data_IF_257910282335
#
_entry.id   IF_257910282335
#
_cell.length_a   1.000
_cell.length_b   1.000
_cell.length_c   1.000
_cell.angle_alpha   90.00
_cell.angle_beta   90.00
_cell.angle_gamma   90.00
#
_symmetry.space_group_name_H-M   'P 1'
#
loop_
_entity.id
_entity.type
_entity.pdbx_description
1 polymer ?
#
# COMPACT_ATOMS: atom_id res chain seq x y z
N UNK A 1 -31.48 1.98 -0.62
CA UNK A 1 -32.13 3.30 -1.00
C UNK A 1 -32.46 3.00 -2.79
N UNK A 2 -31.76 2.41 -3.68
CA UNK A 2 -31.26 2.35 -5.06
C UNK A 2 -33.08 1.65 -5.27
N UNK A 3 -33.29 0.01 -4.57
CA UNK A 3 -34.36 -0.37 -5.31
C UNK A 3 -35.40 0.51 -4.90
N UNK A 4 -35.70 1.23 -4.14
CA UNK A 4 -36.85 2.26 -3.73
C UNK A 4 -36.78 3.51 -4.73
N UNK A 5 -36.12 4.10 -5.62
CA UNK A 5 -35.49 4.87 -6.60
C UNK A 5 -36.10 4.22 -7.87
N UNK A 6 -35.76 2.54 -8.05
CA UNK A 6 -36.27 2.07 -9.20
C UNK A 6 -37.71 1.77 -9.27
N UNK A 7 -38.04 1.15 -7.99
CA UNK A 7 -39.38 1.02 -7.89
C UNK A 7 -40.13 2.41 -7.77
N UNK A 8 -39.70 3.30 -7.64
CA UNK A 8 -40.98 4.53 -8.10
C UNK A 8 -40.51 4.98 -9.64
N UNK A 9 -39.37 4.62 -9.76
CA UNK A 9 -39.85 4.87 -11.87
C UNK A 9 -40.08 4.46 -12.41
N UNK A 10 -40.23 2.47 -11.68
CA UNK A 10 -41.75 1.88 -12.61
C UNK A 10 -42.75 1.79 -12.23
N UNK A 11 -43.17 3.06 -11.68
CA UNK A 11 -44.59 3.85 -11.37
C UNK A 11 -44.93 3.03 -10.18
N UNK A 12 -44.75 2.47 -9.25
CA UNK A 12 -44.89 2.05 -7.99
C UNK A 12 -44.67 2.74 -6.96
N UNK A 13 -45.40 3.61 -6.56
CA UNK A 13 -45.52 4.63 -5.21
C UNK A 13 -45.68 4.04 -3.87
N UNK A 14 -44.31 3.41 -3.57
CA UNK A 14 -44.35 3.00 -2.18
C UNK A 14 -43.71 3.89 -0.87
N UNK A 15 -44.02 3.73 0.23
CA UNK A 15 -43.01 4.38 1.03
C UNK A 15 -41.81 3.31 1.37
N UNK A 16 -40.73 4.40 1.62
CA UNK A 16 -39.07 3.69 1.75
C UNK A 16 -39.48 2.55 2.61
N UNK A 17 -40.17 2.72 4.28
CA UNK A 17 -40.26 2.09 5.03
C UNK A 17 -41.07 0.75 4.60
N UNK A 18 -41.88 0.97 3.98
CA UNK A 18 -42.98 -0.55 3.13
C UNK A 18 -41.60 -0.92 2.49
N UNK A 19 -41.07 -0.39 1.48
CA UNK A 19 -40.01 -1.42 0.85
C UNK A 19 -38.88 -1.78 1.72
N UNK A 20 -38.56 -1.44 2.47
CA UNK A 20 -37.19 -2.05 3.68
C UNK A 20 -37.80 -3.29 4.38
N UNK A 21 -38.92 -2.97 4.70
CA UNK A 21 -40.02 -3.99 5.28
C UNK A 21 -39.93 -5.57 4.38
N UNK A 22 -40.36 -5.38 3.37
CA UNK A 22 -40.97 -6.21 2.26
C UNK A 22 -39.20 -6.62 1.98
N UNK A 23 -38.17 -6.32 1.90
CA UNK A 23 -36.80 -6.38 1.26
C UNK A 23 -36.53 -7.63 2.58
N UNK A 24 -36.60 -7.21 3.84
CA UNK A 24 -36.49 -8.11 4.82
C UNK A 24 -37.39 -9.37 4.87
N UNK A 25 -38.66 -9.51 5.09
CA UNK A 25 -39.27 -10.30 4.57
C UNK A 25 -39.07 -11.03 3.50
N UNK A 26 -38.56 -10.80 2.57
CA UNK A 26 -38.39 -11.96 1.51
C UNK A 26 -36.95 -12.38 1.54
N UNK A 27 -36.28 -12.22 2.76
CA UNK A 27 -35.14 -12.69 2.97
C UNK A 27 -33.81 -11.56 1.90
N UNK A 28 -33.95 -11.22 1.23
CA UNK A 28 -33.11 -10.01 0.81
C UNK A 28 -32.03 -9.61 1.84
N UNK A 29 -30.85 -10.42 1.87
CA UNK A 29 -29.89 -9.30 2.03
C UNK A 29 -28.94 -8.78 1.45
N UNK A 30 -28.50 -7.73 1.48
CA UNK A 30 -27.41 -7.05 0.77
C UNK A 30 -26.34 -7.44 1.50
N UNK A 31 -25.35 -7.74 0.93
CA UNK A 31 -23.89 -8.03 1.43
C UNK A 31 -23.37 -7.12 2.26
N UNK A 32 -22.94 -6.52 3.05
CA UNK A 32 -22.34 -6.08 3.89
C UNK A 32 -20.91 -6.24 3.39
N UNK A 33 -20.05 -5.23 2.62
CA UNK A 33 -18.75 -5.21 2.37
C UNK A 33 -18.06 -5.25 3.78
N UNK A 34 -17.49 -6.44 4.50
CA UNK A 34 -16.53 -6.08 5.45
C UNK A 34 -15.71 -5.23 4.77
N UNK A 35 -15.68 -3.97 6.09
CA UNK A 35 -14.74 -3.01 5.98
C UNK A 35 -13.20 -4.21 6.07
N UNK A 36 -12.48 -3.90 5.23
CA UNK A 36 -11.18 -4.59 5.63
C UNK A 36 -10.55 -4.43 6.88
N UNK A 37 -10.09 -5.60 7.70
CA UNK A 37 -10.01 -5.50 8.93
C UNK A 37 -8.82 -4.45 8.67
N UNK A 38 -8.27 -3.49 9.49
CA UNK A 38 -7.59 -2.61 9.74
C UNK A 38 -6.59 -3.70 10.32
N UNK A 39 -5.44 -4.07 9.77
CA UNK A 39 -4.21 -4.53 10.48
C UNK A 39 -4.15 -3.69 11.81
N UNK A 40 -4.50 -4.15 13.16
CA UNK A 40 -3.98 -3.77 14.22
C UNK A 40 -3.38 -4.64 15.07
N UNK A 41 -1.80 -4.11 13.87
CA UNK A 41 -0.54 -4.01 14.99
C UNK A 41 -0.16 -2.99 15.32
N UNK A 42 0.09 -3.60 16.66
CA UNK A 42 0.66 -2.40 17.92
C UNK A 42 2.12 -1.42 17.09
N UNK A 43 1.95 -0.50 16.70
CA UNK A 43 2.48 0.33 16.03
C UNK A 43 3.40 1.00 17.26
N UNK A 44 4.65 0.01 17.53
CA UNK A 44 5.30 0.65 18.31
C UNK A 44 5.94 2.04 18.53
N UNK A 45 6.58 2.92 19.25
CA UNK A 45 6.74 4.27 18.77
C UNK A 45 8.08 3.82 18.07
N UNK A 46 8.62 4.56 17.15
CA UNK A 46 9.57 4.50 16.21
C UNK A 46 10.51 4.79 17.15
N UNK A 47 11.44 4.21 17.67
CA UNK A 47 12.64 4.69 18.52
C UNK A 47 13.72 4.75 17.34
N UNK A 48 13.51 6.06 17.13
CA UNK A 48 15.20 5.92 16.03
C UNK A 48 16.12 6.41 16.88
N UNK A 49 17.07 5.74 16.94
CA UNK A 49 18.92 5.98 17.25
C UNK A 49 18.94 7.07 16.72
N UNK A 50 19.84 8.19 17.65
CA UNK A 50 20.04 9.40 16.41
C UNK A 50 21.81 8.86 16.00
N UNK A 51 22.09 7.92 15.53
CA UNK A 51 23.21 7.41 14.77
C UNK A 51 22.90 7.05 13.39
N UNK A 52 23.90 7.73 12.74
CA UNK A 52 23.71 7.46 10.64
C UNK A 52 23.56 6.07 11.02
N UNK A 53 23.03 5.41 10.15
CA UNK A 53 23.18 4.05 9.39
C UNK A 53 22.59 3.17 10.31
N UNK A 54 21.63 3.69 11.68
CA UNK A 54 20.58 3.06 12.80
C UNK A 54 19.38 2.22 11.45
N UNK A 55 19.18 3.24 10.59
CA UNK A 55 17.66 2.74 10.32
C UNK A 55 17.52 3.77 8.43
N UNK A 56 17.05 2.28 8.03
CA UNK A 56 17.23 2.88 6.30
C UNK A 56 15.97 2.66 6.07
N UNK A 57 15.10 3.04 5.25
CA UNK A 57 13.68 3.71 4.62
C UNK A 57 14.09 3.02 3.00
N UNK A 58 13.25 1.99 2.68
CA UNK A 58 13.47 1.36 0.93
C UNK A 58 11.97 1.52 0.80
N UNK A 59 11.80 2.61 -0.13
CA UNK A 59 10.74 2.81 -1.12
C UNK A 59 11.14 2.63 -2.64
N UNK A 60 9.29 2.30 -3.04
CA UNK A 60 9.12 2.13 -4.42
C UNK A 60 8.84 3.35 -5.11
N UNK A 61 8.96 3.69 -5.89
CA UNK A 61 8.26 4.65 -6.84
C UNK A 61 7.88 4.24 -8.49
N UNK A 62 6.95 4.88 -8.49
CA UNK A 62 6.26 4.49 -10.41
C UNK A 62 6.12 5.00 -10.95
N UNK A 63 6.45 5.25 -12.10
CA UNK A 63 6.02 6.27 -13.05
C UNK A 63 5.97 5.76 -14.50
N UNK A 64 5.75 6.53 -15.44
CA UNK A 64 5.92 6.65 -16.68
C UNK A 64 6.72 8.02 -17.48
N UNK A 65 7.15 7.50 -19.07
CA UNK A 65 7.46 8.30 -19.59
C UNK A 65 6.63 8.99 -20.45
N UNK A 66 6.92 10.03 -21.64
CA UNK A 66 5.86 10.42 -22.12
C UNK A 66 5.50 9.51 -23.37
N UNK A 67 5.74 8.90 -23.81
CA UNK A 67 5.41 7.64 -24.45
C UNK A 67 5.15 7.01 -23.91
N UNK A 68 4.63 6.50 -22.78
CA UNK A 68 3.64 5.29 -21.83
C UNK A 68 4.56 4.38 -21.33
N UNK A 69 5.98 4.45 -21.54
CA UNK A 69 6.94 3.13 -20.97
C UNK A 69 6.96 3.43 -19.31
N UNK A 70 6.54 2.38 -18.57
CA UNK A 70 6.91 2.06 -17.32
C UNK A 70 8.27 2.39 -16.57
N UNK A 71 8.60 2.94 -15.64
CA UNK A 71 9.50 2.56 -14.74
C UNK A 71 9.62 2.64 -13.53
N UNK A 72 10.52 2.15 -12.82
CA UNK A 72 10.57 2.12 -11.52
C UNK A 72 11.96 3.20 -10.57
N UNK A 73 11.31 3.28 -9.58
CA UNK A 73 12.66 3.76 -8.51
C UNK A 73 12.60 3.02 -7.72
N UNK A 74 13.84 2.62 -7.41
CA UNK A 74 13.88 2.30 -5.96
C UNK A 74 14.98 3.32 -5.19
N UNK A 75 14.20 3.75 -3.90
CA UNK A 75 14.79 4.35 -2.85
C UNK A 75 15.01 4.45 -1.92
N UNK A 76 16.44 4.88 -1.17
CA UNK A 76 17.22 4.04 -0.04
C UNK A 76 17.29 5.28 0.71
N UNK A 77 16.75 5.71 1.84
CA UNK A 77 17.18 6.94 2.64
C UNK A 77 17.46 6.46 4.06
N UNK A 78 18.53 7.14 4.55
CA UNK A 78 18.68 7.06 6.02
C UNK A 78 17.86 7.78 6.61
N UNK A 79 16.96 7.29 7.74
CA UNK A 79 16.00 7.86 8.44
C UNK A 79 15.92 8.84 8.89
N UNK A 80 17.91 8.53 9.93
CA UNK A 80 18.29 9.32 11.23
C UNK A 80 18.79 10.85 10.09
N UNK A 81 19.75 10.57 9.08
CA UNK A 81 20.29 11.85 8.62
C UNK A 81 19.70 12.20 7.93
N UNK A 82 18.49 11.63 7.19
CA UNK A 82 17.70 12.34 5.54
C UNK A 82 18.54 12.39 4.53
N UNK A 83 19.73 11.65 4.52
CA UNK A 83 20.73 11.42 3.51
C UNK A 83 19.63 10.00 2.05
N UNK A 84 19.87 10.55 1.24
CA UNK A 84 19.53 9.79 0.16
C UNK A 84 20.75 8.54 -0.32
N UNK A 85 20.82 7.69 0.04
CA UNK A 85 22.12 6.49 -0.34
C UNK A 85 22.07 6.13 -1.59
N UNK A 86 20.76 5.98 -2.22
CA UNK A 86 20.53 5.04 -3.71
C UNK A 86 19.06 6.21 -3.99
N UNK A 87 18.94 6.07 -5.13
CA UNK A 87 18.07 6.34 -6.08
C UNK A 87 18.26 5.21 -7.46
N UNK A 88 18.07 4.11 -7.60
CA UNK A 88 18.02 3.38 -8.71
C UNK A 88 16.55 3.09 -9.46
N UNK A 89 16.90 3.73 -11.12
CA UNK A 89 15.88 3.80 -11.41
C UNK A 89 16.45 2.33 -12.92
N UNK A 90 15.23 1.76 -13.17
CA UNK A 90 14.83 0.39 -14.15
C UNK A 90 13.84 0.30 -14.69
N UNK A 91 13.46 -0.16 -15.50
CA UNK A 91 11.75 -0.93 -16.18
C UNK A 91 11.66 -1.87 -15.23
N UNK A 92 12.37 -2.75 -14.85
CA UNK A 92 12.07 -3.38 -13.80
C UNK A 92 13.26 -3.83 -12.87
N UNK A 93 12.71 -3.64 -11.83
CA UNK A 93 13.70 -3.90 -10.21
C UNK A 93 12.74 -5.07 -9.70
N UNK A 94 13.88 -6.33 -10.31
CA UNK A 94 13.25 -7.63 -9.29
C UNK A 94 13.75 -7.92 -8.27
N UNK A 95 13.47 -8.57 -6.62
CA UNK A 95 13.91 -8.90 -5.54
C UNK A 95 15.45 -8.98 -5.44
N UNK A 96 15.71 -9.73 -6.64
CA UNK A 96 17.70 -10.24 -6.75
C UNK A 96 18.09 -8.66 -7.04
N UNK A 97 18.02 -8.15 -7.66
CA UNK A 97 18.13 -6.52 -8.02
C UNK A 97 18.36 -5.29 -6.95
N UNK A 98 16.67 -5.54 -5.92
CA UNK A 98 17.34 -4.79 -4.34
C UNK A 98 18.50 -5.18 -3.86
N UNK A 99 18.39 -7.01 -3.62
CA UNK A 99 19.21 -7.22 -2.53
C UNK A 99 20.63 -7.27 -3.27
N UNK A 100 21.14 -7.04 -4.25
CA UNK A 100 22.36 -6.30 -4.74
C UNK A 100 22.59 -4.93 -4.72
N UNK A 101 21.69 -4.33 -4.79
CA UNK A 101 21.80 -2.40 -4.65
C UNK A 101 22.47 -2.54 -3.10
N UNK A 102 21.53 -3.28 -1.84
CA UNK A 102 21.48 -2.70 -0.70
C UNK A 102 22.75 -3.44 -0.25
N UNK A 103 23.44 -4.67 -0.92
CA UNK A 103 24.60 -5.59 -0.62
C UNK A 103 25.64 -4.27 -0.83
N UNK A 104 25.68 -3.68 -2.25
CA UNK A 104 26.66 -2.63 -2.46
C UNK A 104 26.85 -1.47 -1.02
N UNK A 105 25.54 -1.19 -1.07
CA UNK A 105 25.28 0.01 -0.05
C UNK A 105 25.48 -0.30 1.33
N UNK A 106 25.93 -1.70 1.47
CA UNK A 106 26.09 -2.31 3.07
C UNK A 106 27.74 -1.91 3.16
N UNK A 107 28.34 -2.73 1.80
CA UNK A 107 29.90 -2.59 1.72
C UNK A 107 30.12 -1.00 1.78
N UNK A 108 30.12 0.28 0.94
CA UNK A 108 30.34 1.24 1.39
C UNK A 108 30.02 1.97 2.68
N UNK A 109 29.20 1.68 2.97
CA UNK A 109 28.62 2.60 4.31
C UNK A 109 28.56 1.35 5.61
N UNK A 110 28.91 0.72 5.66
CA UNK A 110 28.48 -0.46 6.79
C UNK A 110 26.99 -0.70 6.65
N UNK A 111 26.39 -2.29 7.83
CA UNK A 111 25.32 -2.57 7.71
C UNK A 111 24.79 -1.92 8.38
N UNK A 112 23.15 -1.69 8.74
CA UNK A 112 22.44 -0.38 9.19
C UNK A 112 22.08 -1.63 9.82
N UNK A 113 21.39 -0.81 11.30
CA UNK A 113 20.43 -1.17 12.03
C UNK A 113 19.47 -2.50 11.67
N UNK A 114 18.76 -1.71 11.07
CA UNK A 114 17.31 -1.87 10.77
C UNK A 114 17.35 -1.51 9.41
N UNK A 115 16.45 -2.26 8.32
CA UNK A 115 15.71 -1.80 6.89
C UNK A 115 14.02 -1.87 7.16
N UNK A 116 13.53 -0.31 6.78
CA UNK A 116 12.19 -0.97 6.94
C UNK A 116 12.06 -0.48 5.13
N UNK A 117 10.81 -0.98 4.60
CA UNK A 117 10.38 -1.00 3.48
C UNK A 117 8.82 -1.08 3.82
N UNK A 118 7.87 0.05 3.25
CA UNK A 118 6.56 -0.48 3.17
C UNK A 118 6.17 -2.08 2.22
N UNK A 119 5.38 -2.76 3.10
CA UNK A 119 4.76 -4.02 2.25
C UNK A 119 4.50 -4.95 1.02
N UNK A 120 5.59 -3.70 0.00
CA UNK A 120 5.71 -4.17 -1.60
C UNK A 120 5.71 -5.69 -1.55
N UNK A 121 4.87 -6.01 -2.69
CA UNK A 121 5.33 -7.29 -2.90
C UNK A 121 6.63 -8.16 -3.72
N UNK A 122 7.44 -6.52 -3.86
CA UNK A 122 8.31 -6.64 -4.21
C UNK A 122 9.59 -7.50 -3.27
N UNK A 123 9.31 -7.69 -2.10
CA UNK A 123 10.33 -8.72 -1.60
C UNK A 123 9.51 -9.65 -1.15
N UNK A 124 8.92 -10.15 -1.60
CA UNK A 124 8.01 -11.82 -1.55
C UNK A 124 8.18 -12.50 -2.63
N UNK A 125 7.92 -11.86 -3.91
CA UNK A 125 8.35 -12.48 -4.93
C UNK A 125 9.83 -13.55 -4.35
N UNK A 126 9.84 -14.72 -4.93
CA UNK A 126 10.98 -16.03 -4.63
C UNK A 126 11.29 -15.48 -5.94
#
# INVERSE_FOLDING_TARGET
RRLHVILRRDGHVLNRKRTQRLYREEGLSVRRRRSRKRAIGTRGPLVTEALANARWSVDFVQDQFADGRRFRILNVIDDVTKESLAAVVDTSISGRRVARELTGLIERRGKPGVIVSDNGTEFTSN
#
